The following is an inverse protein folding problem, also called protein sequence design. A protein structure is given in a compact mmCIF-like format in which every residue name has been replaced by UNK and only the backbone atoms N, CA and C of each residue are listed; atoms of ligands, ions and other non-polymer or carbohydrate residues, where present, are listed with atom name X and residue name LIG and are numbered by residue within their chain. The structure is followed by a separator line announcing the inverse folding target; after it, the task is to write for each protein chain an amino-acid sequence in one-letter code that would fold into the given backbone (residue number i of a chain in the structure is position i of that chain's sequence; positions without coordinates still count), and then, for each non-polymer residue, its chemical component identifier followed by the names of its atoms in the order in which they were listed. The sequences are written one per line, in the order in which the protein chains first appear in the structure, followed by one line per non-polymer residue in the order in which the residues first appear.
data_IF_217487454408
#
_entry.id   IF_217487454408
#
_cell.length_a   1.000
_cell.length_b   1.000
_cell.length_c   1.000
_cell.angle_alpha   90.00
_cell.angle_beta   90.00
_cell.angle_gamma   90.00
#
_symmetry.space_group_name_H-M   'P 1'
#
loop_
_entity.id
_entity.type
_entity.pdbx_description
1 polymer ?
#
# COMPACT_ATOMS: atom_id res chain seq x y z
N UNK A 1 -11.72 11.86 -23.45
CA UNK A 1 -12.57 10.70 -23.10
C UNK A 1 -11.41 10.20 -22.17
N UNK A 2 -11.10 10.07 -20.17
CA UNK A 2 -9.96 9.34 -20.28
C UNK A 2 -9.75 7.98 -19.94
N UNK A 3 -8.97 7.45 -20.27
CA UNK A 3 -8.98 6.06 -20.36
C UNK A 3 -8.45 5.92 -19.08
N UNK A 4 -9.10 5.24 -18.18
CA UNK A 4 -9.05 4.17 -17.17
C UNK A 4 -8.24 2.97 -17.25
N UNK A 5 -7.30 2.89 -17.76
CA UNK A 5 -6.56 1.28 -18.23
C UNK A 5 -5.16 1.44 -17.56
N UNK A 6 -4.61 2.33 -16.47
CA UNK A 6 -3.48 2.25 -16.02
C UNK A 6 -3.72 1.86 -13.92
N UNK A 7 -3.55 0.62 -13.39
CA UNK A 7 -3.78 0.03 -12.32
C UNK A 7 -3.00 0.97 -11.03
N UNK A 8 -3.19 2.74 -11.31
CA UNK A 8 -2.45 3.88 -10.80
C UNK A 8 -3.64 5.11 -9.82
N UNK A 9 -4.87 3.94 -9.13
CA UNK A 9 -5.78 5.07 -8.17
C UNK A 9 -4.99 5.61 -7.05
N UNK A 10 -4.77 6.52 -6.72
CA UNK A 10 -4.17 7.30 -5.09
C UNK A 10 -4.90 6.02 -4.19
N UNK A 11 -6.19 5.68 -4.20
CA UNK A 11 -6.74 4.63 -3.18
C UNK A 11 -5.57 3.02 -3.18
N UNK A 12 -5.48 2.51 -4.75
CA UNK A 12 -4.80 1.42 -4.98
C UNK A 12 -3.42 1.47 -4.09
N UNK A 13 -2.80 2.70 -4.68
CA UNK A 13 -1.33 2.70 -3.80
C UNK A 13 -1.25 2.54 -2.24
N UNK A 14 -2.34 3.53 -1.80
CA UNK A 14 -2.42 3.68 0.06
C UNK A 14 -2.84 2.34 0.65
N UNK A 15 -3.31 1.25 -0.50
CA UNK A 15 -4.03 0.08 0.22
C UNK A 15 -2.35 -0.83 -0.04
N UNK A 16 -1.38 -0.98 -1.25
CA UNK A 16 -0.73 -1.57 -1.24
C UNK A 16 0.43 -1.17 -0.17
N UNK A 17 0.60 0.51 0.38
CA UNK A 17 1.44 0.61 0.93
C UNK A 17 1.13 0.10 2.48
N UNK A 18 -0.65 0.06 2.99
CA UNK A 18 -1.06 -0.61 3.93
C UNK A 18 -0.37 -2.05 4.73
N UNK A 19 -0.60 -2.73 3.12
CA UNK A 19 -0.10 -3.77 2.95
C UNK A 19 1.08 -4.79 3.49
N UNK A 20 2.20 -3.40 3.12
CA UNK A 20 3.58 -3.28 3.44
C UNK A 20 3.78 -3.07 4.80
N UNK A 21 3.32 -2.07 5.11
CA UNK A 21 3.64 -1.70 6.43
C UNK A 21 3.37 -2.86 7.55
N UNK A 22 2.19 -3.46 7.28
CA UNK A 22 1.60 -4.92 8.04
C UNK A 22 2.53 -6.14 7.80
N UNK A 23 2.68 -6.08 6.64
CA UNK A 23 3.66 -7.16 6.57
C UNK A 23 5.51 -6.63 7.82
N UNK A 24 5.44 -5.59 7.33
CA UNK A 24 6.88 -5.16 8.16
C UNK A 24 6.54 -5.29 9.87
N UNK A 25 5.08 -4.25 9.85
CA UNK A 25 4.90 -5.38 11.40
C UNK A 25 5.46 -6.62 11.97
N UNK A 26 4.63 -7.29 11.09
CA UNK A 26 5.11 -9.07 11.38
C UNK A 26 6.58 -9.17 11.44
N UNK A 27 7.52 -8.54 10.75
CA UNK A 27 8.44 -8.98 10.27
C UNK A 27 9.31 -8.58 11.26
N UNK A 28 9.45 -6.92 12.43
CA UNK A 28 9.44 -6.51 13.45
C UNK A 28 9.38 -7.12 14.58
N UNK A 29 8.10 -7.77 14.76
CA UNK A 29 7.75 -8.59 15.99
C UNK A 29 8.76 -10.08 16.14
N UNK A 30 9.10 -10.17 15.16
CA UNK A 30 10.28 -11.35 15.59
C UNK A 30 11.38 -10.53 15.87
N UNK A 31 11.75 -9.78 14.78
CA UNK A 31 12.99 -9.15 14.34
C UNK A 31 13.43 -7.80 15.00
N UNK A 32 12.93 -7.27 15.89
CA UNK A 32 12.63 -6.24 16.95
C UNK A 32 13.79 -5.25 16.85
N UNK A 33 15.23 -5.30 16.58
CA UNK A 33 16.29 -5.08 16.34
C UNK A 33 16.83 -4.66 14.88
N UNK A 34 15.92 -5.13 13.95
CA UNK A 34 16.24 -4.64 12.14
C UNK A 34 16.21 -3.39 12.09
N UNK A 35 17.35 -2.35 12.23
CA UNK A 35 16.88 -0.96 12.12
C UNK A 35 16.89 -0.74 10.62
N UNK A 36 16.51 -1.37 9.86
CA UNK A 36 16.55 -1.24 7.78
C UNK A 36 15.15 -1.17 7.88
N UNK A 37 14.17 -2.33 8.67
CA UNK A 37 12.71 -2.82 8.10
C UNK A 37 12.16 -1.40 9.41
N UNK A 38 13.22 -1.45 9.86
CA UNK A 38 11.82 -0.31 10.86
C UNK A 38 11.98 1.23 9.85
N UNK A 39 13.14 1.71 9.63
CA UNK A 39 13.20 2.48 8.88
C UNK A 39 12.43 2.87 7.34
N UNK A 40 12.02 1.84 6.73
CA UNK A 40 11.37 1.25 5.94
C UNK A 40 9.95 1.23 5.83
N UNK A 41 9.93 0.81 7.06
CA UNK A 41 7.97 0.85 7.57
C UNK A 41 7.64 2.09 7.91
N UNK A 42 8.87 3.58 8.43
CA UNK A 42 8.49 4.51 8.47
C UNK A 42 8.80 5.38 7.69
N UNK A 43 9.25 5.29 6.31
CA UNK A 43 9.27 5.55 5.28
C UNK A 43 7.76 5.48 4.47
N UNK A 44 7.25 4.56 4.39
CA UNK A 44 6.04 4.10 3.86
C UNK A 44 5.03 4.51 4.63
N UNK A 45 4.63 4.98 6.15
CA UNK A 45 3.63 5.06 6.96
C UNK A 45 3.77 6.71 5.99
N UNK A 46 4.89 7.45 6.07
CA UNK A 46 4.81 8.78 5.97
C UNK A 46 4.38 9.25 4.47
N UNK A 47 4.70 8.46 3.47
CA UNK A 47 4.03 7.96 1.87
C UNK A 47 2.64 7.92 1.72
N UNK A 48 2.17 7.16 3.29
CA UNK A 48 0.84 6.99 2.85
C UNK A 48 -0.17 7.95 3.49
N UNK A 49 0.53 8.70 4.49
CA UNK A 49 -0.28 9.93 5.23
C UNK A 49 0.02 11.00 3.95
N UNK A 50 1.03 10.82 3.52
CA UNK A 50 0.71 12.14 2.60
C UNK A 50 -0.36 11.95 1.57
N UNK A 51 -0.27 10.42 0.82
CA UNK A 51 -1.12 10.25 -0.10
C UNK A 51 -2.72 10.16 0.01
N UNK A 52 -2.74 10.38 1.78
CA UNK A 52 -4.45 10.34 2.26
C UNK A 52 -4.52 11.34 2.24
N UNK A 53 -3.94 12.49 2.46
CA UNK A 53 -3.93 14.13 2.29
C UNK A 53 -4.15 14.29 1.13
N UNK A 54 -3.47 14.21 -0.06
CA UNK A 54 -3.45 14.31 -1.08
C UNK A 54 -5.21 14.04 -1.72
N UNK A 55 -5.25 12.54 -1.58
CA UNK A 55 -6.76 11.99 -1.76
C UNK A 55 -7.69 13.35 -1.05
N UNK A 56 -7.50 13.63 0.15
CA UNK A 56 -8.57 14.30 1.35
C UNK A 56 -8.76 15.82 0.45
N UNK A 57 -7.86 16.36 -0.59
CA UNK A 57 -8.07 17.74 -0.96
C UNK A 57 -9.16 17.30 -2.02
N UNK A 58 -9.00 15.89 -2.88
CA UNK A 58 -10.23 15.62 -3.87
C UNK A 58 -11.14 15.36 -3.52
N UNK A 59 -11.19 14.12 -2.38
CA UNK A 59 -12.68 13.76 -1.96
C UNK A 59 -12.70 13.01 -1.23
N UNK A 60 -13.72 13.58 -0.33
CA UNK A 60 -13.35 12.63 1.64
C UNK A 60 -14.09 11.66 1.14
N UNK A 61 -14.89 11.33 0.20
CA UNK A 61 -15.32 9.62 0.39
C UNK A 61 -14.69 8.55 -0.27
N UNK A 62 -13.75 9.36 -1.06
CA UNK A 62 -12.56 8.49 -1.40
C UNK A 62 -11.59 8.00 -0.26
N UNK A 63 -11.44 9.02 0.44
CA UNK A 63 -10.63 8.58 1.82
C UNK A 63 -11.63 7.72 2.57
N UNK A 64 -12.73 7.77 2.68
CA UNK A 64 -13.64 6.97 3.59
C UNK A 64 -13.84 5.65 3.20
N UNK A 65 -13.77 5.56 1.78
CA UNK A 65 -13.79 3.95 1.17
C UNK A 65 -12.75 3.01 1.38
N UNK A 66 -11.04 3.58 1.30
CA UNK A 66 -9.44 3.48 1.63
C UNK A 66 -9.94 3.38 3.12
N UNK A 67 -10.37 3.77 3.74
CA UNK A 67 -9.80 3.97 5.39
C UNK A 67 -11.32 2.61 5.80
N UNK A 68 -12.14 2.24 5.03
CA UNK A 68 -13.11 1.06 5.54
C UNK A 68 -12.30 -0.02 5.15
N UNK A 69 -11.36 0.03 3.89
CA UNK A 69 -10.46 -1.22 3.33
C UNK A 69 -9.50 -1.44 4.37
N UNK A 70 -8.49 0.09 4.63
CA UNK A 70 -7.68 -0.40 5.72
C UNK A 70 -7.98 -1.14 6.93
N UNK A 71 -8.75 -0.72 7.63
CA UNK A 71 -9.66 -1.11 9.02
C UNK A 71 -10.28 -2.66 8.42
N UNK A 72 -10.66 -3.12 7.57
CA UNK A 72 -10.80 -4.48 7.25
C UNK A 72 -9.49 -5.28 7.02
N UNK A 73 -8.90 -4.81 6.38
CA UNK A 73 -7.45 -5.46 6.04
C UNK A 73 -6.34 -5.51 7.65
N UNK A 74 -6.39 -4.23 8.66
CA UNK A 74 -6.08 -4.90 9.98
C UNK A 74 -6.87 -5.74 10.79
N UNK A 75 -8.45 -5.54 10.74
CA UNK A 75 -9.18 -6.63 11.58
C UNK A 75 -8.62 -8.20 11.10
N UNK A 76 -8.53 -8.01 9.57
CA UNK A 76 -8.37 -9.78 9.27
C UNK A 76 -7.15 -9.81 8.22
N UNK A 77 -6.15 -9.69 9.21
CA UNK A 77 -4.36 -9.88 8.70
C UNK A 77 -4.17 -10.87 7.46
N UNK A 78 -5.14 -12.30 7.28
CA UNK A 78 -5.20 -13.24 6.66
C UNK A 78 -5.08 -12.92 5.33
N UNK A 79 -6.09 -11.95 5.18
CA UNK A 79 -6.79 -11.20 3.98
C UNK A 79 -5.69 -10.46 3.31
N UNK A 80 -4.36 -10.33 3.87
CA UNK A 80 -3.11 -9.46 3.50
C UNK A 80 -2.29 -10.49 2.60
N UNK A 81 -2.28 -11.65 2.44
CA UNK A 81 -2.01 -12.73 2.39
C UNK A 81 -2.17 -12.78 0.92
N UNK A 82 -3.37 -12.31 0.61
CA UNK A 82 -4.67 -12.99 -0.05
C UNK A 82 -4.84 -11.70 -1.60
N UNK A 83 -4.36 -10.55 -0.91
CA UNK A 83 -4.59 -9.13 -1.60
C UNK A 83 -3.41 -9.31 -2.75
N UNK A 84 -4.11 -8.51 -3.89
CA UNK A 84 -3.33 -9.50 -5.34
C UNK A 84 -2.09 -8.35 -5.13
N UNK A 85 -1.03 -8.51 -4.55
CA UNK A 85 0.15 -8.73 -4.74
C UNK A 85 1.29 -8.64 -6.05
N UNK A 86 0.48 -7.90 -7.44
CA UNK A 86 0.98 -7.94 -8.34
C UNK A 86 3.06 -7.85 -8.04
N UNK A 87 3.30 -9.05 -8.05
CA UNK A 87 4.83 -9.09 -7.82
C UNK A 87 5.34 -7.95 -9.13
N UNK A 88 5.52 -7.06 -8.86
CA UNK A 88 6.37 -5.77 -9.59
C UNK A 88 7.68 -6.06 -9.35
N UNK A 89 8.36 -6.83 -9.47
CA UNK A 89 9.34 -7.41 -9.41
C UNK A 89 10.16 -8.38 -10.70
N UNK A 90 8.90 -8.73 -11.68
CA UNK A 90 8.54 -9.51 -12.69
C UNK A 90 8.22 -8.61 -14.05
N UNK A 91 8.18 -7.64 -14.42
CA UNK A 91 8.41 -7.15 -15.57
C UNK A 91 9.99 -6.84 -16.02
N UNK A 92 10.61 -7.75 -16.21
CA UNK A 92 11.86 -8.24 -17.51
C UNK A 92 11.11 -7.73 -18.84
N UNK A 93 12.29 -7.04 -19.22
CA UNK A 93 12.67 -6.46 -20.42
C UNK A 93 11.91 -7.10 -21.63
N UNK A 94 10.80 -6.39 -22.49
CA UNK A 94 10.40 -6.66 -23.52
C UNK A 94 9.14 -5.28 -24.22
N UNK A 95 9.81 -4.46 -24.72
CA UNK A 95 9.40 -4.46 -26.30
C UNK A 95 10.76 -2.95 -26.24
N UNK A 96 11.84 -3.54 -26.68
CA UNK A 96 12.64 -2.14 -28.11
C UNK A 96 11.79 -3.21 -29.41
N UNK A 97 10.41 -2.13 -29.98
CA UNK A 97 10.78 -1.90 -31.65
C UNK A 97 10.19 -0.47 -31.69
#
# INVERSE_FOLDING_TARGET
MIDYKDDHSAEMQIINLTINIECLKAHLKDNPKDSRAKLQMDELIITRERLLTELSYVSLSRVYSVHLEITELKQNPEKIANYPTKNYSQEAELERY
#
